data_IF_256474787140
#
_entry.id   IF_256474787140
#
_cell.length_a   1.000
_cell.length_b   1.000
_cell.length_c   1.000
_cell.angle_alpha   90.00
_cell.angle_beta   90.00
_cell.angle_gamma   90.00
#
_symmetry.space_group_name_H-M   'P 1'
#
loop_
_entity.id
_entity.type
_entity.pdbx_description
1 polymer ?
#
# COMPACT_ATOMS: atom_id res chain seq x y z
N UNK A 1 7.94 2.58 -14.89
CA UNK A 1 7.89 4.33 -15.53
C UNK A 1 8.75 4.89 -15.49
N UNK A 2 9.79 5.31 -15.03
CA UNK A 2 11.19 6.72 -15.58
C UNK A 2 11.94 5.67 -16.68
N UNK A 3 12.38 4.79 -17.09
CA UNK A 3 12.31 4.12 -18.61
C UNK A 3 11.42 4.30 -19.66
N UNK A 4 9.94 4.22 -19.49
CA UNK A 4 8.94 4.39 -20.33
C UNK A 4 8.98 5.79 -20.70
N UNK A 5 9.57 6.70 -19.98
CA UNK A 5 9.74 8.53 -20.01
C UNK A 5 11.05 8.57 -20.90
N UNK A 6 11.53 7.35 -21.23
CA UNK A 6 13.58 7.86 -21.57
C UNK A 6 14.11 8.17 -20.73
N UNK A 7 14.34 8.09 -19.37
CA UNK A 7 15.51 8.15 -18.18
C UNK A 7 15.82 6.97 -18.39
N UNK A 8 17.22 6.71 -17.52
CA UNK A 8 17.77 5.52 -17.57
C UNK A 8 17.90 5.39 -15.88
N UNK A 9 17.01 4.55 -15.41
CA UNK A 9 16.91 4.63 -13.90
C UNK A 9 18.00 3.87 -13.62
N UNK A 10 18.27 4.29 -12.44
CA UNK A 10 19.60 3.23 -11.48
C UNK A 10 18.81 3.34 -9.97
N UNK A 11 18.64 2.13 -9.87
CA UNK A 11 18.72 1.22 -8.13
C UNK A 11 19.63 1.36 -7.44
N UNK A 12 19.72 2.49 -6.32
CA UNK A 12 21.34 2.82 -5.84
C UNK A 12 20.97 1.67 -4.43
N UNK A 13 21.68 0.89 -4.21
CA UNK A 13 21.81 -0.47 -3.41
C UNK A 13 22.84 -0.30 -2.53
N UNK A 14 22.72 -0.63 -1.25
CA UNK A 14 24.24 -0.61 -0.28
C UNK A 14 25.37 -1.99 -0.79
N UNK A 15 24.85 -2.84 -0.85
CA UNK A 15 25.75 -4.22 -1.69
C UNK A 15 24.27 -4.51 -2.89
N UNK A 16 25.84 -5.06 -3.64
CA UNK A 16 24.91 -6.25 -4.54
C UNK A 16 24.22 -7.80 -4.05
N UNK A 17 23.49 -8.27 -4.18
CA UNK A 17 22.81 -9.40 -3.68
C UNK A 17 23.73 -10.54 -4.79
N UNK A 18 24.49 -11.17 -3.74
CA UNK A 18 25.33 -12.72 -3.92
C UNK A 18 24.69 -13.66 -5.01
N UNK A 19 23.45 -13.44 -5.42
CA UNK A 19 22.31 -14.20 -6.48
C UNK A 19 21.41 -12.92 -7.17
N UNK A 20 21.03 -13.34 -8.09
CA UNK A 20 19.90 -12.86 -8.39
C UNK A 20 18.19 -13.72 -8.21
N UNK A 21 18.40 -14.59 -7.71
CA UNK A 21 17.82 -15.51 -7.30
C UNK A 21 16.70 -15.03 -5.89
N UNK A 22 17.34 -14.35 -5.07
CA UNK A 22 16.41 -13.04 -3.97
C UNK A 22 15.89 -12.47 -3.98
N UNK A 23 16.30 -11.96 -5.75
CA UNK A 23 15.80 -10.10 -5.87
C UNK A 23 14.52 -10.29 -6.54
N UNK A 24 13.38 -10.10 -6.49
CA UNK A 24 12.25 -9.99 -7.27
C UNK A 24 13.02 -9.50 -8.53
N UNK A 25 12.50 -9.96 -10.04
CA UNK A 25 11.96 -10.12 -10.86
C UNK A 25 12.17 -8.88 -11.76
N UNK A 26 11.32 -7.92 -11.00
CA UNK A 26 11.28 -6.64 -11.13
C UNK A 26 12.51 -6.44 -11.24
N UNK A 27 13.14 -5.80 -10.55
CA UNK A 27 14.20 -5.17 -9.98
C UNK A 27 15.24 -5.61 -10.90
N UNK A 28 15.52 -7.28 -11.42
CA UNK A 28 16.57 -7.92 -11.87
C UNK A 28 16.82 -7.35 -13.58
N UNK A 29 15.83 -6.48 -13.89
CA UNK A 29 15.70 -5.54 -15.25
C UNK A 29 15.91 -4.05 -15.03
N UNK A 30 16.17 -3.68 -13.60
CA UNK A 30 16.86 -2.35 -13.55
C UNK A 30 17.93 -2.17 -13.46
N UNK A 31 19.08 -1.40 -13.80
CA UNK A 31 20.11 -1.30 -13.77
C UNK A 31 20.68 -0.72 -12.17
N UNK A 32 21.16 -2.03 -11.35
CA UNK A 32 21.35 -1.69 -9.79
C UNK A 32 22.92 -1.23 -9.51
N UNK A 33 23.49 -0.19 -9.08
CA UNK A 33 24.54 0.32 -8.75
C UNK A 33 24.60 0.67 -7.58
N UNK A 34 26.13 0.22 -6.96
CA UNK A 34 26.70 0.65 -5.09
C UNK A 34 26.67 2.19 -5.05
N UNK A 35 26.77 3.16 -4.41
CA UNK A 35 27.42 4.16 -3.93
C UNK A 35 28.80 4.66 -4.61
N UNK A 36 29.62 3.89 -4.48
CA UNK A 36 30.97 3.11 -4.63
C UNK A 36 31.38 3.19 -6.43
N UNK A 37 30.48 2.60 -7.04
CA UNK A 37 30.42 2.61 -8.30
C UNK A 37 29.84 3.95 -9.08
N UNK A 38 28.41 4.14 -8.47
CA UNK A 38 28.14 5.59 -9.13
C UNK A 38 29.60 6.74 -9.10
N UNK A 39 30.27 6.83 -8.19
CA UNK A 39 31.38 7.30 -7.71
C UNK A 39 32.82 7.49 -8.92
N UNK A 40 32.65 5.90 -8.84
CA UNK A 40 33.74 5.42 -10.06
C UNK A 40 33.51 5.97 -11.27
N UNK A 41 31.98 5.56 -11.55
CA UNK A 41 31.73 6.02 -13.06
C UNK A 41 30.80 7.44 -12.97
N UNK A 42 31.61 8.59 -12.69
CA UNK A 42 30.40 9.85 -13.12
C UNK A 42 29.54 9.50 -14.26
N UNK A 43 28.19 9.32 -14.14
CA UNK A 43 26.74 9.83 -14.67
C UNK A 43 26.21 11.06 -14.61
N UNK A 44 25.66 11.49 -15.93
CA UNK A 44 24.75 12.78 -15.70
C UNK A 44 23.52 12.33 -15.11
N UNK A 45 23.42 12.64 -13.56
CA UNK A 45 22.95 12.47 -12.48
C UNK A 45 21.55 13.92 -12.85
N UNK A 46 20.07 13.27 -13.64
CA UNK A 46 19.27 14.37 -13.63
C UNK A 46 18.71 14.82 -11.67
N UNK A 47 18.27 13.39 -11.32
CA UNK A 47 18.05 13.45 -10.14
C UNK A 47 18.34 12.48 -9.01
N UNK A 48 18.47 12.62 -7.85
CA UNK A 48 18.50 11.71 -7.34
C UNK A 48 17.28 11.61 -6.01
N UNK A 49 16.20 10.17 -5.88
CA UNK A 49 15.14 10.67 -5.29
C UNK A 49 14.98 9.30 -4.35
N UNK A 50 15.18 9.68 -2.93
CA UNK A 50 15.07 9.06 -1.48
C UNK A 50 13.92 8.44 -1.57
N UNK A 51 13.69 7.61 -1.61
CA UNK A 51 12.21 6.58 -1.18
C UNK A 51 12.79 5.92 0.46
N UNK A 52 12.24 6.14 1.15
CA UNK A 52 12.09 4.84 2.19
C UNK A 52 13.54 4.78 3.03
N UNK A 53 14.48 5.04 2.54
CA UNK A 53 15.53 4.37 2.85
C UNK A 53 16.93 5.92 2.84
N UNK A 54 17.80 6.00 3.59
CA UNK A 54 18.55 6.79 3.54
C UNK A 54 19.81 6.70 2.72
N UNK A 55 20.14 7.68 1.94
CA UNK A 55 21.04 7.68 1.01
C UNK A 55 22.63 8.55 1.53
N UNK A 56 23.61 7.51 0.68
CA UNK A 56 24.83 8.04 1.64
C UNK A 56 25.01 9.34 1.47
N UNK A 57 25.20 9.93 2.33
CA UNK A 57 25.57 11.64 2.45
C UNK A 57 26.77 11.67 1.09
N UNK A 58 27.43 10.92 1.01
CA UNK A 58 28.88 11.03 0.31
C UNK A 58 28.34 11.32 -1.67
N UNK A 59 27.09 10.07 -1.61
CA UNK A 59 26.03 10.23 -2.58
C UNK A 59 25.61 11.56 -3.08
N UNK A 60 24.72 12.25 -2.13
CA UNK A 60 24.02 13.07 -2.27
C UNK A 60 25.15 14.46 -2.63
N UNK A 61 26.28 14.59 -1.97
CA UNK A 61 27.17 15.52 -1.93
C UNK A 61 27.76 15.86 -3.53
N UNK A 62 28.21 14.42 -4.15
CA UNK A 62 28.63 13.69 -5.20
C UNK A 62 27.16 14.18 -6.21
N UNK A 63 26.15 14.04 -6.08
CA UNK A 63 25.11 14.14 -7.18
C UNK A 63 25.14 15.77 -7.37
N UNK A 64 25.10 16.71 -6.15
CA UNK A 64 24.89 17.90 -6.04
C UNK A 64 26.13 18.94 -6.75
N UNK A 65 27.54 17.96 -6.54
CA UNK A 65 28.39 18.54 -7.28
C UNK A 65 28.47 18.74 -8.50
N UNK A 66 27.23 17.29 -9.36
CA UNK A 66 27.47 17.18 -10.99
C UNK A 66 26.41 18.20 -10.93
N UNK A 67 25.72 19.03 -10.13
CA UNK A 67 24.46 19.81 -10.76
C UNK A 67 23.04 18.29 -10.80
N UNK A 68 23.02 17.66 -9.91
CA UNK A 68 21.87 16.59 -9.91
C UNK A 68 21.05 17.46 -8.52
N UNK A 69 19.78 17.01 -9.35
CA UNK A 69 18.65 17.72 -7.86
C UNK A 69 18.61 16.55 -7.00
N UNK A 70 18.39 16.66 -5.86
CA UNK A 70 18.39 16.16 -4.83
C UNK A 70 16.22 15.89 -4.17
N UNK A 71 15.80 15.07 -4.19
CA UNK A 71 14.33 14.99 -3.67
C UNK A 71 14.51 13.56 -3.02
N UNK A 72 13.62 13.56 -2.14
CA UNK A 72 12.74 13.02 -0.99
C UNK A 72 11.70 12.84 -1.23
N UNK A 73 10.96 11.42 -1.54
CA UNK A 73 9.52 10.67 -1.61
C UNK A 73 8.96 10.51 -0.49
N UNK A 74 8.02 10.83 0.16
CA UNK A 74 7.43 10.17 1.10
C UNK A 74 6.07 9.50 0.72
N UNK A 75 6.02 8.37 0.82
CA UNK A 75 5.06 6.97 0.69
C UNK A 75 4.09 6.75 1.70
N UNK A 76 4.56 6.99 2.85
CA UNK A 76 3.71 6.81 4.12
C UNK A 76 3.70 8.31 4.64
N UNK A 77 2.78 7.79 5.61
CA UNK A 77 2.38 8.92 6.52
C UNK A 77 3.20 9.67 7.70
N UNK A 78 3.96 10.64 7.18
CA UNK A 78 5.15 11.19 8.11
C UNK A 78 4.58 11.24 9.39
N UNK A 79 3.43 12.46 9.45
CA UNK A 79 3.17 13.22 10.64
C UNK A 79 2.67 12.33 11.31
N UNK A 80 1.47 11.05 11.17
CA UNK A 80 1.22 9.66 11.79
C UNK A 80 2.59 9.04 12.11
N UNK A 81 3.83 8.79 11.54
CA UNK A 81 4.85 8.21 12.20
C UNK A 81 5.48 8.65 13.21
N UNK A 82 5.65 10.10 13.06
CA UNK A 82 6.03 11.15 14.31
C UNK A 82 5.44 11.06 15.36
N UNK A 83 3.92 10.86 15.45
CA UNK A 83 3.32 10.78 16.18
C UNK A 83 3.39 9.77 17.48
N UNK A 84 2.93 8.13 16.40
CA UNK A 84 3.28 7.41 16.74
C UNK A 84 4.24 6.62 17.60
N UNK A 85 5.26 7.14 16.85
CA UNK A 85 6.77 6.29 17.38
C UNK A 85 6.98 6.51 18.57
N UNK A 86 6.97 7.87 18.90
CA UNK A 86 7.24 8.40 20.71
C UNK A 86 6.44 7.36 21.56
N UNK A 87 5.11 6.80 21.07
CA UNK A 87 4.17 6.92 21.62
C UNK A 87 3.99 5.51 22.07
N UNK A 88 4.22 4.51 20.92
CA UNK A 88 4.06 3.48 21.40
C UNK A 88 5.35 2.56 20.62
N UNK A 89 6.43 3.04 19.99
CA UNK A 89 7.77 2.92 20.20
C UNK A 89 9.08 3.55 20.43
N UNK A 90 8.76 3.67 22.02
CA UNK A 90 9.73 4.79 22.36
C UNK A 90 11.24 4.23 22.01
N UNK A 91 11.69 3.26 21.91
CA UNK A 91 13.23 2.36 21.29
C UNK A 91 13.46 2.68 19.79
N UNK A 92 12.58 3.14 19.11
CA UNK A 92 12.73 3.21 17.61
C UNK A 92 12.95 4.25 17.06
N UNK A 93 14.01 4.25 16.00
CA UNK A 93 14.18 5.60 15.80
C UNK A 93 14.50 5.69 13.75
N UNK A 94 14.38 6.88 13.29
CA UNK A 94 14.25 6.31 11.84
C UNK A 94 15.57 7.29 11.16
N UNK A 95 16.50 6.75 11.01
CA UNK A 95 17.55 7.53 10.49
C UNK A 95 17.36 7.97 8.99
N UNK A 96 16.95 7.45 8.30
CA UNK A 96 16.25 8.36 7.17
C UNK A 96 15.07 9.40 6.93
N UNK A 97 14.20 9.64 8.06
CA UNK A 97 13.26 10.56 8.41
C UNK A 97 13.46 11.53 7.78
N UNK A 98 14.77 12.41 8.15
CA UNK A 98 14.78 13.62 7.73
C UNK A 98 15.81 13.74 7.16
N UNK A 99 16.29 14.68 6.70
CA UNK A 99 17.71 14.90 5.49
C UNK A 99 18.07 16.20 4.95
N UNK A 100 18.80 16.26 5.61
CA UNK A 100 19.79 17.87 5.40
C UNK A 100 20.00 18.16 4.05
N UNK A 101 19.95 19.26 3.40
CA UNK A 101 20.36 19.73 1.82
C UNK A 101 19.77 19.30 1.31
N UNK A 102 18.80 18.68 1.18
CA UNK A 102 17.81 17.75 0.37
C UNK A 102 16.83 19.14 -0.80
N UNK A 103 16.89 19.17 -2.02
CA UNK A 103 15.90 20.44 -2.79
C UNK A 103 14.68 20.30 -2.84
N UNK A 104 14.12 19.22 -3.20
CA UNK A 104 12.48 19.05 -3.01
C UNK A 104 11.76 18.11 -1.93
N UNK A 105 10.73 18.26 -1.15
CA UNK A 105 9.92 17.04 -0.91
C UNK A 105 8.93 16.84 -2.06
N UNK A 106 8.76 15.55 -1.63
CA UNK A 106 7.26 14.82 -2.84
C UNK A 106 6.96 13.78 -1.89
N UNK A 107 5.38 13.92 -1.73
CA UNK A 107 4.48 13.44 -0.89
C UNK A 107 3.29 12.30 -1.96
N UNK A 108 3.28 11.24 -1.69
CA UNK A 108 1.70 10.51 -1.82
C UNK A 108 0.68 11.65 -2.09
N UNK A 109 -0.82 11.47 -3.44
CA UNK A 109 -1.45 12.16 -2.99
C UNK A 109 -2.45 12.24 -1.86
N UNK A 110 -2.25 10.78 -1.11
CA UNK A 110 -3.48 11.06 -0.22
C UNK A 110 -2.62 11.32 1.26
N UNK A 111 -1.07 11.67 0.64
CA UNK A 111 -0.29 12.62 2.11
C UNK A 111 -0.88 14.26 1.82
N UNK A 112 -1.12 14.63 0.94
CA UNK A 112 -0.70 16.07 0.43
C UNK A 112 -1.01 16.79 1.28
N UNK A 113 -1.80 16.93 2.57
CA UNK A 113 -2.28 17.57 3.57
C UNK A 113 -1.30 17.59 4.35
N UNK A 114 -0.03 16.28 4.03
CA UNK A 114 1.16 16.91 5.17
C UNK A 114 2.67 17.40 4.37
N UNK A 115 2.27 17.35 3.35
CA UNK A 115 3.42 18.53 1.75
C UNK A 115 4.07 19.52 3.11
N UNK A 116 3.25 20.38 3.60
CA UNK A 116 3.92 21.77 4.45
C UNK A 116 5.30 20.97 5.64
N UNK A 117 4.50 20.00 6.08
CA UNK A 117 5.03 19.60 7.88
C UNK A 117 5.84 18.95 7.21
N UNK A 118 6.55 17.71 6.02
CA UNK A 118 7.12 17.07 5.91
C UNK A 118 8.46 18.27 4.87
N UNK A 119 7.99 19.47 4.37
CA UNK A 119 8.72 20.25 3.74
C UNK A 119 9.33 21.29 4.71
N UNK A 120 8.93 21.75 6.00
CA UNK A 120 9.36 22.02 7.01
C UNK A 120 10.57 21.59 8.23
N UNK A 121 9.49 19.74 8.07
CA UNK A 121 11.02 18.94 8.88
C UNK A 121 12.10 19.15 8.48
N UNK A 122 12.11 18.94 7.08
CA UNK A 122 13.47 18.13 5.95
C UNK A 122 14.21 19.98 5.73
N UNK A 123 13.47 20.91 6.26
CA UNK A 123 14.04 22.30 6.46
C UNK A 123 14.06 22.89 4.37
N UNK A 124 12.77 22.64 3.83
CA UNK A 124 12.86 22.80 2.69
C UNK A 124 11.43 23.89 2.46
N UNK A 125 12.12 25.18 2.00
CA UNK A 125 10.99 25.82 1.97
C UNK A 125 9.82 25.49 0.76
N UNK A 126 8.44 25.09 1.12
CA UNK A 126 7.56 24.57 0.41
C UNK A 126 7.24 25.27 -1.02
N UNK A 127 6.56 25.21 -1.87
CA UNK A 127 6.08 26.41 -2.86
C UNK A 127 5.06 26.92 -2.44
N UNK A 128 4.03 27.97 -2.99
CA UNK A 128 3.25 28.18 -2.87
C UNK A 128 2.23 27.71 -3.62
N UNK A 129 1.83 26.71 -4.32
CA UNK A 129 0.90 25.95 -4.63
C UNK A 129 1.75 24.58 -3.90
N UNK A 130 1.12 23.80 -2.99
CA UNK A 130 1.19 22.52 -2.54
C UNK A 130 1.44 21.53 -3.45
N UNK A 131 0.40 21.54 -4.77
CA UNK A 131 -0.45 20.40 -5.66
C UNK A 131 1.18 20.21 -6.35
N UNK A 132 1.80 21.19 -6.38
CA UNK A 132 3.19 20.71 -6.81
C UNK A 132 4.35 19.52 -6.10
N UNK A 133 3.97 19.51 -5.31
CA UNK A 133 4.55 18.22 -4.84
C UNK A 133 3.91 17.17 -4.21
N UNK A 134 3.05 16.88 -4.84
CA UNK A 134 1.84 15.29 -5.31
C UNK A 134 2.73 14.70 -6.16
N UNK A 135 3.79 13.72 -6.16
CA UNK A 135 3.96 12.97 -6.77
C UNK A 135 2.99 11.65 -6.66
N UNK A 136 2.85 11.55 -8.31
CA UNK A 136 1.62 10.10 -8.72
C UNK A 136 1.85 8.77 -8.05
N UNK A 137 0.97 8.39 -7.71
CA UNK A 137 0.72 6.94 -7.08
C UNK A 137 0.67 6.17 -8.05
N UNK A 138 1.90 5.30 -8.40
CA UNK A 138 2.28 4.19 -10.16
C UNK A 138 1.61 3.00 -9.14
N UNK A 139 1.26 2.47 -9.76
CA UNK A 139 1.08 1.08 -9.78
C UNK A 139 0.69 0.20 -11.04
N UNK A 140 1.72 -1.28 -11.21
CA UNK A 140 1.54 -2.04 -12.43
C UNK A 140 1.23 -3.41 -12.40
N UNK A 141 0.58 -4.26 -12.98
CA UNK A 141 0.47 -5.56 -12.42
C UNK A 141 1.49 -6.21 -12.76
N UNK A 142 2.70 -5.85 -13.39
CA UNK A 142 3.90 -6.58 -13.52
C UNK A 142 4.21 -7.11 -12.20
N UNK A 143 4.33 -6.85 -11.06
CA UNK A 143 4.53 -7.42 -9.68
C UNK A 143 3.85 -8.69 -9.43
N UNK A 144 2.49 -8.48 -9.98
CA UNK A 144 1.90 -9.83 -9.98
C UNK A 144 2.38 -11.19 -11.44
N UNK A 145 2.99 -10.65 -12.58
CA UNK A 145 3.02 -11.66 -13.16
C UNK A 145 4.37 -12.18 -13.85
N UNK A 146 5.06 -11.11 -13.27
CA UNK A 146 6.84 -11.89 -13.97
C UNK A 146 7.29 -12.67 -12.68
N UNK A 147 7.16 -12.83 -11.54
CA UNK A 147 7.48 -14.31 -11.08
C UNK A 147 6.63 -15.63 -11.26
N UNK A 148 5.27 -15.26 -11.36
CA UNK A 148 4.21 -16.05 -11.41
C UNK A 148 3.71 -16.33 -13.21
N UNK A 149 4.03 -17.93 -13.92
CA UNK A 149 3.17 -18.35 -14.81
C UNK A 149 1.91 -17.88 -14.54
N UNK A 150 1.18 -18.52 -13.34
CA UNK A 150 -0.07 -18.48 -12.95
C UNK A 150 -0.13 -17.52 -12.21
N UNK A 151 -0.61 -16.31 -12.33
CA UNK A 151 -1.12 -15.35 -11.10
C UNK A 151 -2.57 -15.98 -10.61
N UNK A 152 -3.14 -15.56 -9.43
CA UNK A 152 -4.32 -15.54 -8.32
C UNK A 152 -5.45 -15.01 -9.26
N UNK A 153 -6.30 -15.83 -9.40
CA UNK A 153 -7.67 -15.53 -9.77
C UNK A 153 -8.72 -15.64 -8.83
N UNK A 154 -9.70 -14.70 -8.73
CA UNK A 154 -10.74 -15.16 -8.07
C UNK A 154 -12.02 -16.27 -8.61
N UNK A 155 -12.40 -17.03 -7.71
CA UNK A 155 -12.71 -18.23 -8.69
C UNK A 155 -14.29 -18.02 -7.46
N UNK A 156 -15.26 -18.39 -7.69
CA UNK A 156 -17.24 -18.87 -7.12
C UNK A 156 -16.25 -19.48 -6.17
N UNK A 157 -17.62 -19.61 -5.09
CA UNK A 157 -17.17 -20.55 -3.85
C UNK A 157 -17.94 -21.75 -4.84
N UNK A 158 -17.53 -22.95 -4.42
CA UNK A 158 -17.87 -24.05 -4.80
C UNK A 158 -18.11 -25.03 -3.56
N UNK A 159 -17.81 -25.42 -2.33
CA UNK A 159 -17.89 -25.49 -0.89
C UNK A 159 -17.98 -24.61 -0.21
N UNK A 160 -19.21 -25.38 1.05
CA UNK A 160 -19.20 -24.23 2.47
C UNK A 160 -17.73 -23.82 3.24
N UNK A 161 -17.14 -24.88 2.73
CA UNK A 161 -15.48 -24.78 3.99
C UNK A 161 -14.51 -23.20 2.61
N UNK A 162 -14.70 -23.13 1.52
CA UNK A 162 -14.41 -21.82 0.16
C UNK A 162 -15.04 -20.38 1.21
N UNK A 163 -15.84 -20.60 1.57
CA UNK A 163 -16.61 -19.09 2.25
C UNK A 163 -15.61 -18.54 3.45
N UNK A 164 -14.67 -17.88 2.98
CA UNK A 164 -14.00 -17.36 3.44
C UNK A 164 -13.88 -15.53 3.69
N UNK A 165 -13.85 -14.73 4.74
CA UNK A 165 -13.74 -13.57 4.63
C UNK A 165 -12.20 -13.22 5.10
N UNK A 166 -11.54 -12.35 4.33
CA UNK A 166 -10.43 -12.22 4.99
C UNK A 166 -9.75 -10.70 5.21
N UNK A 167 -8.98 -10.96 6.56
CA UNK A 167 -8.47 -8.96 7.05
C UNK A 167 -7.29 -8.92 6.79
N UNK A 168 -6.60 -8.34 5.63
CA UNK A 168 -5.16 -8.06 5.58
C UNK A 168 -4.72 -6.76 6.08
N UNK A 169 -4.66 -6.71 7.47
CA UNK A 169 -4.41 -5.39 7.76
C UNK A 169 -3.17 -5.01 8.66
N UNK A 170 -2.18 -4.95 8.57
CA UNK A 170 -0.87 -5.07 9.23
C UNK A 170 -0.89 -4.95 10.70
N UNK A 171 -1.92 -4.44 11.71
CA UNK A 171 -2.15 -4.42 12.83
C UNK A 171 -1.00 -4.07 13.42
N UNK A 172 -0.14 -2.93 12.94
CA UNK A 172 1.37 -2.04 13.79
C UNK A 172 1.27 -0.97 14.23
N UNK A 173 -0.45 -0.27 13.54
CA UNK A 173 -0.56 1.38 13.11
C UNK A 173 -2.01 1.09 13.47
N UNK A 174 -2.81 2.35 14.22
CA UNK A 174 -4.14 2.83 13.65
C UNK A 174 -4.18 2.92 12.49
N UNK A 175 -3.81 3.62 11.75
CA UNK A 175 -4.19 3.77 10.22
C UNK A 175 -4.12 2.34 9.46
N UNK A 176 -3.76 1.18 10.10
CA UNK A 176 -3.83 -0.24 9.46
C UNK A 176 -4.48 -1.13 10.07
N UNK A 177 -5.76 -1.71 11.32
CA UNK A 177 -6.01 -2.13 12.03
C UNK A 177 -7.39 -2.99 11.95
N UNK A 178 -7.43 -4.32 12.37
CA UNK A 178 -8.62 -5.28 11.62
C UNK A 178 -9.54 -4.64 12.34
N UNK A 179 -9.89 -3.97 13.55
CA UNK A 179 -10.90 -3.71 14.38
C UNK A 179 -12.19 -3.25 13.90
N UNK A 180 -12.41 -2.09 13.14
CA UNK A 180 -12.71 -1.94 12.11
C UNK A 180 -13.39 -2.53 10.99
N UNK A 181 -12.43 -3.22 10.51
CA UNK A 181 -13.22 -4.88 9.61
C UNK A 181 -13.78 -5.88 10.55
N UNK A 182 -13.29 -6.49 11.64
CA UNK A 182 -13.81 -7.05 12.23
C UNK A 182 -15.47 -6.82 12.86
N UNK A 183 -15.69 -5.47 13.03
CA UNK A 183 -17.17 -4.76 13.82
C UNK A 183 -17.66 -4.59 12.37
N UNK A 184 -17.33 -4.63 11.15
CA UNK A 184 -18.54 -4.89 9.97
C UNK A 184 -18.75 -5.74 9.86
N UNK A 185 -17.82 -6.86 9.92
CA UNK A 185 -18.55 -8.30 9.52
C UNK A 185 -19.21 -8.82 10.73
N UNK A 186 -19.11 -8.21 12.06
CA UNK A 186 -19.92 -8.79 13.16
C UNK A 186 -21.34 -8.29 12.99
N UNK A 187 -21.28 -6.97 12.24
CA UNK A 187 -22.54 -6.30 11.70
C UNK A 187 -23.55 -6.74 10.56
N UNK A 188 -22.96 -7.41 9.71
CA UNK A 188 -23.08 -8.03 9.00
C UNK A 188 -23.66 -9.41 9.35
N UNK A 189 -22.87 -10.60 10.00
CA UNK A 189 -23.26 -11.45 10.85
C UNK A 189 -24.55 -11.57 11.24
N UNK A 190 -24.72 -10.49 12.47
CA UNK A 190 -26.10 -9.97 13.36
C UNK A 190 -27.10 -10.30 12.52
N UNK A 191 -26.84 -9.07 11.11
CA UNK A 191 -27.98 -8.62 10.35
C UNK A 191 -28.71 -9.66 9.61
N UNK A 192 -29.06 -11.20 9.84
CA UNK A 192 -29.47 -12.55 9.01
C UNK A 192 -28.44 -13.31 8.44
N UNK A 193 -27.19 -13.03 8.79
CA UNK A 193 -26.24 -14.55 8.52
C UNK A 193 -25.57 -14.92 9.73
N UNK A 194 -26.68 -15.45 10.60
CA UNK A 194 -25.99 -16.17 11.50
C UNK A 194 -25.61 -17.80 11.38
N UNK A 195 -26.56 -17.82 10.24
CA UNK A 195 -26.57 -19.65 9.71
C UNK A 195 -25.64 -19.55 8.80
N UNK A 196 -23.97 -18.77 8.70
CA UNK A 196 -22.86 -18.31 7.76
C UNK A 196 -21.85 -19.35 8.80
N UNK A 197 -21.17 -20.61 8.19
CA UNK A 197 -20.28 -21.46 8.74
C UNK A 197 -19.15 -21.10 8.13
N UNK A 198 -18.84 -20.22 7.49
CA UNK A 198 -17.40 -19.87 7.17
C UNK A 198 -16.65 -19.63 7.84
N UNK A 199 -15.52 -18.95 7.29
CA UNK A 199 -14.01 -18.33 8.39
C UNK A 199 -13.92 -16.66 7.99
N UNK A 200 -13.65 -15.92 8.59
CA UNK A 200 -12.79 -14.88 9.00
C UNK A 200 -11.23 -14.99 8.94
N UNK A 201 -10.72 -15.00 8.21
CA UNK A 201 -9.34 -14.73 8.13
C UNK A 201 -9.02 -13.44 8.66
N UNK A 202 -8.12 -13.64 9.86
CA UNK A 202 -7.33 -11.87 10.76
C UNK A 202 -5.64 -12.41 9.97
N UNK A 203 -4.80 -12.08 9.36
CA UNK A 203 -3.23 -11.42 8.70
C UNK A 203 -2.43 -11.14 9.65
N UNK A 204 -1.88 -11.43 10.43
CA UNK A 204 -1.36 -11.06 11.12
C UNK A 204 -1.69 -10.19 12.44
N UNK A 205 -2.66 -11.05 12.83
CA UNK A 205 -3.98 -10.73 13.92
C UNK A 205 -3.22 -11.04 14.87
N UNK A 206 -2.53 -11.88 15.69
CA UNK A 206 -2.13 -12.22 16.84
C UNK A 206 -1.57 -10.32 17.73
N UNK A 207 -0.99 -10.13 16.85
CA UNK A 207 -0.68 -8.50 17.52
C UNK A 207 -1.48 -8.09 18.03
N UNK A 208 -2.96 -8.27 17.97
CA UNK A 208 -4.46 -7.73 18.27
C UNK A 208 -5.05 -8.59 19.40
N UNK A 209 -5.21 -9.63 18.45
CA UNK A 209 -6.16 -10.23 19.23
C UNK A 209 -5.50 -11.20 20.10
N UNK A 210 -4.59 -11.03 20.64
CA UNK A 210 -3.92 -12.26 21.56
C UNK A 210 -3.71 -11.12 23.17
N UNK A 211 -3.44 -10.06 22.19
CA UNK A 211 -3.59 -9.04 23.76
C UNK A 211 -4.70 -9.01 24.89
N UNK A 212 -4.35 -9.23 26.11
CA UNK A 212 -5.42 -9.03 27.38
C UNK A 212 -6.79 -8.30 26.95
N UNK A 213 -6.61 -7.09 26.40
CA UNK A 213 -7.55 -5.83 26.05
C UNK A 213 -8.75 -6.93 25.35
N UNK A 214 -8.13 -7.53 23.97
CA UNK A 214 -9.17 -7.95 22.73
C UNK A 214 -9.58 -9.05 23.39
N UNK A 215 -9.14 -10.21 24.30
CA UNK A 215 -9.31 -11.59 24.99
C UNK A 215 -10.73 -11.20 25.38
N UNK A 216 -10.52 -10.40 26.45
CA UNK A 216 -11.20 -10.14 27.59
C UNK A 216 -12.10 -8.78 27.39
N UNK A 217 -11.71 -7.58 26.85
CA UNK A 217 -12.81 -6.69 26.69
C UNK A 217 -13.80 -6.59 24.73
N UNK A 218 -12.83 -7.15 24.23
CA UNK A 218 -13.88 -7.12 22.71
C UNK A 218 -14.17 -8.50 22.50
N UNK A 219 -13.41 -9.65 22.16
CA UNK A 219 -14.19 -11.02 21.79
C UNK A 219 -15.41 -11.08 22.13
N UNK A 220 -15.61 -11.58 23.57
CA UNK A 220 -16.47 -11.70 24.28
C UNK A 220 -18.09 -11.21 23.92
N UNK A 221 -17.89 -10.22 22.98
CA UNK A 221 -18.71 -9.39 22.49
C UNK A 221 -18.86 -9.25 20.99
N UNK A 222 -18.21 -10.39 20.58
CA UNK A 222 -18.17 -10.47 18.98
C UNK A 222 -18.65 -11.87 18.99
N UNK A 223 -20.06 -11.97 18.20
CA UNK A 223 -20.80 -13.06 18.17
C UNK A 223 -20.24 -14.08 17.30
N UNK A 224 -19.39 -13.30 16.14
CA UNK A 224 -18.26 -13.85 15.36
C UNK A 224 -17.14 -14.59 16.33
N UNK A 225 -16.72 -14.09 17.19
CA UNK A 225 -15.73 -14.59 17.60
C UNK A 225 -15.86 -16.48 18.88
N UNK A 226 -17.52 -15.78 19.35
CA UNK A 226 -18.11 -16.81 20.03
C UNK A 226 -18.44 -17.90 19.61
N UNK A 227 -18.89 -17.83 18.09
CA UNK A 227 -19.08 -18.66 17.70
C UNK A 227 -17.58 -19.40 16.73
N UNK A 228 -16.83 -19.20 17.43
CA UNK A 228 -15.27 -19.76 16.54
C UNK A 228 -15.26 -19.51 15.34
N UNK A 229 -15.58 -18.26 14.47
CA UNK A 229 -15.71 -18.34 13.41
C UNK A 229 -13.82 -17.21 12.74
N UNK A 230 -13.65 -16.65 14.03
CA UNK A 230 -12.15 -15.73 13.19
C UNK A 230 -11.33 -17.03 13.52
N UNK A 231 -10.47 -16.44 12.74
CA UNK A 231 -8.98 -17.51 12.74
C UNK A 231 -7.82 -16.64 12.71
N UNK A 232 -6.49 -16.02 13.20
CA UNK A 232 -5.88 -15.47 13.11
C UNK A 232 -4.55 -16.74 12.12
N UNK A 233 -4.38 -15.81 11.25
CA UNK A 233 -2.89 -16.36 10.67
C UNK A 233 -1.39 -15.17 10.99
N UNK A 234 -0.41 -15.90 11.05
CA UNK A 234 0.79 -15.23 10.81
C UNK A 234 1.02 -14.54 9.66
N UNK A 235 1.90 -13.43 9.42
CA UNK A 235 1.91 -12.57 8.53
C UNK A 235 2.47 -13.48 7.21
N UNK A 236 1.72 -12.85 5.82
CA UNK A 236 1.77 -13.58 4.79
C UNK A 236 1.73 -12.63 3.41
N UNK A 237 2.35 -12.78 2.36
CA UNK A 237 2.10 -11.95 1.20
C UNK A 237 0.86 -11.83 0.66
N UNK A 238 0.34 -10.71 -0.24
CA UNK A 238 -0.95 -10.99 -0.64
C UNK A 238 -1.26 -12.29 -1.85
N UNK A 239 0.24 -12.60 -2.74
CA UNK A 239 -0.09 -13.44 -3.32
C UNK A 239 -0.30 -14.82 -2.93
N UNK A 240 0.56 -14.85 -1.55
CA UNK A 240 0.40 -16.12 -1.19
C UNK A 240 -1.49 -17.16 -0.11
N UNK A 241 -2.01 -15.18 0.16
CA UNK A 241 -3.39 -15.27 0.73
C UNK A 241 -4.25 -15.86 -0.69
N UNK A 242 -4.01 -15.44 -1.62
CA UNK A 242 -4.55 -15.28 -2.72
C UNK A 242 -4.79 -16.43 -3.15
N UNK A 243 -3.60 -17.30 -3.47
CA UNK A 243 -3.72 -18.50 -3.14
C UNK A 243 -4.11 -19.66 -2.52
N UNK A 244 -4.11 -19.22 -1.49
CA UNK A 244 -4.45 -20.12 -0.69
C UNK A 244 -5.93 -20.00 -0.10
N UNK A 245 -6.74 -18.72 -0.52
CA UNK A 245 -8.02 -18.94 -0.32
C UNK A 245 -8.46 -18.04 -1.86
N UNK A 246 -8.81 -19.03 -2.98
CA UNK A 246 -8.67 -18.45 -3.92
C UNK A 246 -10.62 -17.86 -4.41
N UNK A 247 -11.49 -18.01 -3.38
CA UNK A 247 -12.93 -17.27 -3.03
C UNK A 247 -13.38 -16.64 -2.34
N UNK A 248 -11.91 -16.10 -1.76
CA UNK A 248 -12.16 -15.42 -0.59
C UNK A 248 -12.76 -13.84 -1.14
N UNK A 249 -13.20 -13.05 -0.03
CA UNK A 249 -13.78 -11.68 0.34
C UNK A 249 -12.91 -10.99 0.96
N UNK A 250 -12.38 -9.72 0.30
CA UNK A 250 -11.46 -8.97 1.99
C UNK A 250 -12.17 -7.85 2.14
N UNK A 251 -12.16 -7.78 3.02
CA UNK A 251 -12.46 -6.51 4.35
C UNK A 251 -11.34 -5.79 4.54
N UNK A 252 -11.41 -4.16 4.03
CA UNK A 252 -9.93 -3.73 4.37
C UNK A 252 -10.87 -2.34 5.01
N UNK A 253 -10.04 -1.53 5.83
CA UNK A 253 -9.96 -0.57 6.01
C UNK A 253 -8.70 0.62 6.70
N UNK A 254 -8.60 1.76 6.29
CA UNK A 254 -7.48 2.20 6.58
C UNK A 254 -8.02 3.64 7.08
N UNK A 255 -7.18 4.47 7.43
CA UNK A 255 -7.23 5.56 8.37
C UNK A 255 -6.12 6.70 8.11
N UNK A 256 -6.02 7.34 7.16
CA UNK A 256 -5.08 8.56 6.84
C UNK A 256 -4.22 7.89 6.13
N UNK A 257 -4.43 6.78 4.87
CA UNK A 257 -4.05 5.74 4.50
C UNK A 257 -4.47 5.42 3.09
N UNK A 258 -5.22 6.02 2.80
CA UNK A 258 -6.57 5.42 1.80
C UNK A 258 -5.63 4.69 0.44
N UNK A 259 -4.51 4.98 -0.25
CA UNK A 259 -4.28 4.65 -1.07
C UNK A 259 -3.47 3.23 -1.05
N UNK A 260 -3.53 2.43 -1.16
CA UNK A 260 -2.79 1.06 -1.01
C UNK A 260 -2.98 -0.17 -1.99
N UNK A 261 -1.51 -0.30 -2.67
CA UNK A 261 -1.50 -1.40 -3.55
C UNK A 261 -2.19 -2.50 -3.46
N UNK A 262 -2.20 -3.35 -1.92
CA UNK A 262 -2.96 -4.25 -2.03
C UNK A 262 -4.70 -4.07 -2.80
N UNK A 263 -5.27 -2.80 -2.59
CA UNK A 263 -6.84 -2.63 -3.03
C UNK A 263 -6.81 -3.05 -4.69
N UNK A 264 -5.42 -2.44 -5.22
CA UNK A 264 -5.35 -2.30 -6.55
C UNK A 264 -4.88 -3.98 -7.42
N UNK A 265 -4.45 -4.71 -6.25
CA UNK A 265 -3.58 -6.33 -6.82
C UNK A 265 -5.22 -7.32 -6.52
N UNK A 266 -5.61 -6.94 -5.65
CA UNK A 266 -6.87 -7.73 -5.14
C UNK A 266 -8.08 -7.29 -6.48
N UNK A 267 -8.05 -6.17 -6.79
CA UNK A 267 -9.23 -6.02 -8.02
C UNK A 267 -8.97 -6.50 -9.29
N UNK A 268 -7.90 -5.84 -9.36
CA UNK A 268 -7.14 -6.50 -10.70
C UNK A 268 -6.97 -8.07 -11.16
N UNK A 269 -6.86 -8.97 -9.70
CA UNK A 269 -6.88 -9.94 -9.67
C UNK A 269 -8.82 -10.66 -9.62
N UNK A 270 -9.72 -10.02 -9.39
CA UNK A 270 -11.09 -10.25 -9.64
C UNK A 270 -11.31 -10.21 -7.93
N UNK A 271 -10.71 -10.53 -6.99
CA UNK A 271 -11.18 -10.40 -5.72
C UNK A 271 -12.19 -9.16 -5.19
N UNK A 272 -13.58 -9.66 -4.53
CA UNK A 272 -13.96 -8.77 -3.89
C UNK A 272 -12.86 -8.02 -2.83
N UNK A 273 -13.16 -6.90 -3.06
CA UNK A 273 -12.86 -5.48 -2.20
C UNK A 273 -13.64 -4.55 -1.93
N UNK A 274 -13.74 -5.00 -0.14
CA UNK A 274 -15.02 -3.72 0.57
C UNK A 274 -13.66 -3.05 1.06
N UNK A 275 -13.94 -1.51 0.88
CA UNK A 275 -13.17 -0.81 1.32
C UNK A 275 -13.18 0.55 1.52
N UNK A 276 -12.63 1.33 2.23
CA UNK A 276 -13.01 2.82 2.60
C UNK A 276 -12.16 4.10 2.18
N UNK A 277 -11.67 3.30 0.61
CA UNK A 277 -10.65 4.51 -0.08
C UNK A 277 -11.65 5.49 -0.66
N UNK A 278 -12.36 6.80 -0.20
CA UNK A 278 -12.88 7.81 -0.85
C UNK A 278 -12.47 8.13 -2.13
N UNK A 279 -10.61 8.45 -2.46
CA UNK A 279 -10.24 8.39 -3.95
C UNK A 279 -10.82 7.30 -4.84
N UNK A 280 -11.18 6.01 -4.53
CA UNK A 280 -11.45 5.07 -5.53
C UNK A 280 -13.13 4.74 -4.94
N UNK A 281 -14.15 5.43 -4.25
CA UNK A 281 -15.43 5.21 -4.08
C UNK A 281 -15.92 4.60 -5.54
N UNK A 282 -15.85 4.91 -6.45
CA UNK A 282 -16.55 4.29 -7.46
C UNK A 282 -16.04 2.56 -8.21
N UNK A 283 -14.75 2.08 -7.50
CA UNK A 283 -14.54 1.18 -7.49
C UNK A 283 -14.68 -0.20 -6.27
N UNK A 284 -14.49 -1.42 -6.73
CA UNK A 284 -14.57 -1.99 -5.91
C UNK A 284 -16.16 -2.04 -5.16
N UNK A 285 -16.03 -2.28 -3.81
CA UNK A 285 -17.36 -2.28 -2.99
C UNK A 285 -16.72 -1.71 -1.29
N UNK A 286 -17.36 0.09 -2.06
CA UNK A 286 -16.62 1.13 -1.34
C UNK A 286 -17.83 1.53 -0.09
N UNK A 287 -17.13 2.23 0.98
CA UNK A 287 -17.81 2.57 1.98
C UNK A 287 -17.32 3.83 2.58
N UNK A 288 -17.94 4.57 3.21
CA UNK A 288 -17.11 5.69 3.55
C UNK A 288 -16.62 6.30 4.72
N UNK A 289 -15.62 6.22 5.27
CA UNK A 289 -15.12 6.81 6.44
C UNK A 289 -15.14 5.63 7.60
N UNK A 290 -15.90 5.63 8.74
CA UNK A 290 -15.89 3.80 9.56
C UNK A 290 -17.45 3.81 10.12
N UNK A 291 -17.91 4.15 8.95
CA UNK A 291 -19.01 3.65 8.58
C UNK A 291 -19.64 2.13 8.85
N UNK A 292 -19.65 1.39 9.69
CA UNK A 292 -19.93 -0.06 10.27
C UNK A 292 -21.32 -0.48 9.28
N UNK A 293 -21.94 0.40 9.64
CA UNK A 293 -23.52 -0.56 8.65
C UNK A 293 -22.98 -0.26 7.53
N UNK A 294 -22.72 0.72 6.69
CA UNK A 294 -22.72 0.68 5.46
C UNK A 294 -20.94 -0.38 4.64
N UNK A 295 -20.24 -0.56 5.64
CA UNK A 295 -18.91 -1.67 5.57
C UNK A 295 -20.33 -3.12 5.58
N UNK A 296 -21.04 -3.36 6.47
CA UNK A 296 -21.67 -4.52 6.55
C UNK A 296 -22.64 -4.54 4.99
N UNK A 297 -22.84 -3.50 4.56
CA UNK A 297 -24.00 -3.54 3.64
C UNK A 297 -23.25 -3.67 2.19
N UNK A 298 -22.05 -3.16 2.22
CA UNK A 298 -21.31 -3.34 0.93
C UNK A 298 -20.43 -4.81 1.19
N UNK A 299 -20.50 -5.49 2.06
CA UNK A 299 -19.95 -6.80 2.54
C UNK A 299 -20.94 -7.84 1.85
N UNK A 300 -22.33 -7.37 2.86
CA UNK A 300 -23.41 -8.27 1.81
C UNK A 300 -23.58 -8.01 0.66
N UNK A 301 -23.39 -7.07 -0.45
CA UNK A 301 -23.42 -7.17 -1.98
C UNK A 301 -22.68 -8.08 -2.99
N UNK A 302 -21.25 -7.55 -1.21
CA UNK A 302 -20.33 -8.71 -2.62
C UNK A 302 -20.38 -9.55 -1.71
N UNK A 303 -20.55 -10.25 -1.46
CA UNK A 303 -20.66 -11.41 -0.58
C UNK A 303 -21.55 -12.32 -1.24
N UNK A 304 -22.85 -11.85 -1.77
CA UNK A 304 -24.64 -12.51 -2.75
C UNK A 304 -24.34 -12.01 -4.39
N UNK A 305 -23.63 -11.11 -4.33
CA UNK A 305 -23.80 -10.60 -5.87
C UNK A 305 -22.44 -10.56 -6.65
N UNK A 306 -21.29 -10.60 -6.16
CA UNK A 306 -20.28 -10.78 -7.09
C UNK A 306 -19.73 -11.35 -7.95
N UNK A 307 -19.93 -12.80 -8.04
CA UNK A 307 -20.30 -13.99 -8.91
C UNK A 307 -21.07 -13.22 -10.53
N UNK A 308 -21.82 -12.45 -10.07
CA UNK A 308 -23.10 -11.86 -11.51
C UNK A 308 -22.18 -11.24 -12.05
N UNK A 309 -21.17 -10.51 -10.97
CA UNK A 309 -20.75 -8.77 -11.52
C UNK A 309 -19.38 -8.67 -11.90
N UNK A 310 -19.01 -10.16 -11.68
CA UNK A 310 -17.22 -10.29 -11.86
C UNK A 310 -16.55 -9.67 -13.32
N UNK A 311 -17.66 -9.57 -14.33
CA UNK A 311 -16.96 -9.10 -15.79
C UNK A 311 -17.04 -7.60 -15.20
N UNK A 312 -18.20 -7.09 -15.22
CA UNK A 312 -18.24 -5.73 -14.84
C UNK A 312 -17.10 -5.10 -13.66
N UNK A 313 -16.77 -6.07 -12.60
CA UNK A 313 -15.83 -5.42 -11.43
C UNK A 313 -14.59 -5.79 -12.01
N UNK A 314 -13.65 -6.40 -13.15
CA UNK A 314 -12.75 -6.69 -13.41
C UNK A 314 -12.77 -5.46 -15.01
N UNK A 315 -13.54 -4.62 -15.72
CA UNK A 315 -13.63 -4.03 -16.10
C UNK A 315 -13.13 -2.14 -15.71
N UNK A 316 -13.99 -2.34 -14.42
CA UNK A 316 -13.54 -1.15 -13.29
C UNK A 316 -12.16 -1.36 -12.81
N UNK A 317 -11.46 -2.49 -12.38
CA UNK A 317 -10.24 -2.56 -12.08
C UNK A 317 -9.27 -2.01 -13.32
N UNK A 318 -9.61 -2.74 -14.30
CA UNK A 318 -8.80 -2.28 -15.64
C UNK A 318 -8.77 -0.55 -15.91
N UNK A 319 -10.12 0.12 -15.53
CA UNK A 319 -9.63 1.51 -15.35
C UNK A 319 -9.38 1.83 -14.15
N UNK A 320 -9.37 1.37 -13.46
CA UNK A 320 -8.00 1.92 -11.82
C UNK A 320 -6.63 1.90 -12.17
N UNK A 321 -6.42 0.82 -12.76
CA UNK A 321 -5.29 0.22 -12.90
C UNK A 321 -4.37 1.01 -14.37
N UNK A 322 -5.19 1.62 -14.95
CA UNK A 322 -4.87 2.49 -16.19
C UNK A 322 -5.04 4.06 -15.58
N UNK A 323 -5.59 4.52 -14.63
CA UNK A 323 -5.41 5.83 -14.06
C UNK A 323 -3.83 5.79 -13.28
N UNK A 324 -3.50 4.28 -12.73
CA UNK A 324 -2.11 4.65 -11.83
C UNK A 324 -1.00 3.81 -12.42
N UNK A 325 -1.44 3.82 -13.81
CA UNK A 325 -0.08 3.06 -15.07
C UNK A 325 1.50 3.88 -15.07
N UNK A 326 2.06 3.51 -14.91
CA UNK A 326 3.88 3.86 -15.47
C UNK A 326 3.12 4.48 -16.51
N UNK A 327 2.96 3.67 -17.77
CA UNK A 327 2.76 4.08 -19.21
C UNK A 327 1.33 5.29 -19.20
N UNK A 328 0.42 5.26 -18.15
CA UNK A 328 -0.68 6.63 -18.60
C UNK A 328 0.16 7.86 -18.75
N UNK A 329 0.16 8.97 -19.68
CA UNK A 329 0.75 10.02 -19.98
C UNK A 329 0.34 11.54 -18.96
N UNK A 330 -0.36 11.38 -18.85
CA UNK A 330 -1.00 12.03 -17.45
C UNK A 330 -0.04 11.94 -16.38
N UNK A 331 0.36 10.56 -15.31
CA UNK A 331 1.39 9.77 -14.63
C UNK A 331 2.71 10.85 -15.19
N UNK A 332 2.78 10.22 -16.18
CA UNK A 332 4.49 10.65 -17.11
C UNK A 332 4.38 12.20 -16.90
N UNK A 333 3.87 12.51 -17.35
CA UNK A 333 3.73 14.42 -17.48
C UNK A 333 3.92 14.79 -15.95
N UNK A 334 3.54 14.13 -15.13
CA UNK A 334 3.18 14.66 -13.95
C UNK A 334 4.52 14.29 -13.30
N UNK A 335 5.23 13.41 -13.27
CA UNK A 335 6.85 12.87 -13.15
C UNK A 335 7.33 13.87 -13.53
N UNK A 336 7.52 14.22 -15.08
CA UNK A 336 8.42 14.95 -15.43
C UNK A 336 8.56 15.94 -15.13
N UNK A 337 7.38 16.98 -14.96
CA UNK A 337 6.88 18.10 -14.17
C UNK A 337 7.78 18.21 -12.46
N UNK A 338 8.02 17.39 -11.80
CA UNK A 338 8.22 16.83 -10.18
C UNK A 338 9.89 17.16 -10.15
N UNK A 339 10.47 16.42 -11.34
CA UNK A 339 11.65 16.34 -11.65
C UNK A 339 12.51 17.72 -12.48
N UNK A 340 12.02 18.78 -13.07
CA UNK A 340 12.20 19.40 -14.02
C UNK A 340 11.24 20.85 -13.16
N UNK A 341 10.83 20.77 -12.40
CA UNK A 341 10.64 21.95 -11.50
C UNK A 341 11.74 22.62 -10.79
N UNK A 342 11.70 23.57 -11.18
CA UNK A 342 12.93 25.08 -10.92
C UNK A 342 11.98 26.00 -9.98
N UNK A 343 12.71 25.04 -8.10
CA UNK A 343 12.45 25.54 -6.88
C UNK A 343 11.94 26.99 -7.44
#
# INVERSE_FOLDING_TARGET
MFDAMGYAPILVINEKPETLDSVPSMMCAARMMTTDEIIRQPLPVVALIEIGMSIDPLLRQFVKMLGGRLAKLYLGNILNIDIETPIFYPGMFFTHHVIEKIDTIWVSPHYGQHAEYASFLNHVTPPSDLTRMIAPYVWDPCFLTRDFTEFPRWKPRAAPEDDVIVIMEPNISFQKCCFVPLMAIERWYRNGNRSWKGKVIVVNGDRVTDTTHFKNTIAPYLDICKDGLVTCKDRMDILSVMKEYPSALFMMHQVNNEYNYMTMELMWCGFPAVHNTDAWAQFGYSYTGNNIDLAAKQLEIAYSGHTNRLEAYKANANILTWQHSPYNPANQLAWDNLIHARG
#
